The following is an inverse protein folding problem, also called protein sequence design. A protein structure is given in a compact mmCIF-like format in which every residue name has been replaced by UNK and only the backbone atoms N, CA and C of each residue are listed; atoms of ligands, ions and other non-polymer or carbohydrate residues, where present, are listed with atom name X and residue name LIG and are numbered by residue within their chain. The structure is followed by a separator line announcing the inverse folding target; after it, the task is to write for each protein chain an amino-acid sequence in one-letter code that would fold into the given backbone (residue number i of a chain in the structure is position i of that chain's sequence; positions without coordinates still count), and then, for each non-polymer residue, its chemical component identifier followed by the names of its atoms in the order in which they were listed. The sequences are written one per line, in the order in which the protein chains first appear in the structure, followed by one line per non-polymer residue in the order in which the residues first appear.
data_IF_651176281435
#
_entry.id   IF_651176281435
#
_cell.length_a   1.000
_cell.length_b   1.000
_cell.length_c   1.000
_cell.angle_alpha   90.00
_cell.angle_beta   90.00
_cell.angle_gamma   90.00
#
_symmetry.space_group_name_H-M   'P 1'
#
loop_
_entity.id
_entity.type
_entity.pdbx_description
1 polymer ?
#
# COMPACT_ATOMS: atom_id res chain seq x y z
N UNK A 1 -25.55 -69.13 25.10
CA UNK A 1 -24.93 -68.03 26.16
C UNK A 1 -23.80 -67.37 25.37
N UNK A 2 -23.41 -66.07 26.11
CA UNK A 2 -22.56 -64.90 26.23
C UNK A 2 -22.42 -64.25 24.52
N UNK A 3 -23.29 -63.44 24.42
CA UNK A 3 -23.22 -62.15 22.99
C UNK A 3 -22.38 -61.44 23.63
N UNK A 4 -21.43 -61.41 22.45
CA UNK A 4 -20.39 -60.13 22.82
C UNK A 4 -20.45 -58.55 21.68
N UNK A 5 -21.08 -57.55 22.54
CA UNK A 5 -21.89 -56.73 22.47
C UNK A 5 -20.13 -55.71 21.15
N UNK A 6 -20.41 -55.39 20.24
CA UNK A 6 -19.37 -54.60 19.45
C UNK A 6 -19.95 -52.92 19.46
N UNK A 7 -19.49 -52.12 20.46
CA UNK A 7 -19.47 -51.14 20.35
C UNK A 7 -19.31 -50.16 19.21
N UNK A 8 -19.63 -50.24 18.33
CA UNK A 8 -19.24 -48.77 17.51
C UNK A 8 -19.01 -47.61 17.79
N UNK A 9 -17.96 -46.95 17.43
CA UNK A 9 -17.29 -45.64 18.04
C UNK A 9 -17.55 -44.82 16.79
N UNK A 10 -18.87 -44.14 16.85
CA UNK A 10 -19.16 -42.87 15.89
C UNK A 10 -17.77 -42.13 15.72
N UNK A 11 -16.88 -42.06 14.81
CA UNK A 11 -15.67 -41.31 14.99
C UNK A 11 -16.21 -39.84 14.03
N UNK A 12 -17.29 -38.49 14.56
CA UNK A 12 -17.51 -37.58 14.04
C UNK A 12 -16.15 -36.90 13.48
N UNK A 13 -15.46 -36.96 12.31
CA UNK A 13 -14.65 -36.36 11.99
C UNK A 13 -15.36 -35.23 11.50
N UNK A 14 -15.38 -33.90 12.22
CA UNK A 14 -15.79 -32.61 11.88
C UNK A 14 -14.45 -31.66 11.50
N UNK A 15 -14.03 -32.48 10.10
CA UNK A 15 -13.29 -31.74 9.33
C UNK A 15 -13.95 -30.25 8.83
N UNK A 16 -13.27 -29.71 9.89
CA UNK A 16 -13.80 -27.92 9.74
C UNK A 16 -13.38 -27.62 8.13
N UNK A 17 -14.09 -27.61 7.09
CA UNK A 17 -13.75 -27.25 5.93
C UNK A 17 -13.08 -25.37 6.28
N UNK A 18 -12.13 -25.19 7.00
CA UNK A 18 -11.45 -23.76 6.88
C UNK A 18 -10.88 -23.69 5.51
N UNK A 19 -11.61 -23.32 4.01
CA UNK A 19 -11.19 -22.61 3.05
C UNK A 19 -11.40 -21.16 3.72
N UNK A 20 -10.10 -21.10 4.47
CA UNK A 20 -10.26 -19.44 4.27
C UNK A 20 -9.75 -19.29 2.86
N UNK A 21 -10.72 -18.42 2.36
CA UNK A 21 -10.62 -17.82 1.08
C UNK A 21 -9.14 -17.05 1.00
N UNK A 22 -7.96 -17.60 0.51
CA UNK A 22 -6.75 -16.61 0.40
C UNK A 22 -7.71 -15.65 -1.20
N UNK A 23 -8.22 -14.36 0.11
CA UNK A 23 -7.75 -13.60 -0.97
C UNK A 23 -7.00 -13.39 -1.54
N UNK A 24 -6.83 -14.02 -3.03
CA UNK A 24 -5.38 -13.08 -3.88
C UNK A 24 -5.20 -11.85 -3.67
N UNK A 25 -4.41 -11.86 -3.13
CA UNK A 25 -4.01 -10.09 -2.19
C UNK A 25 -4.41 -9.06 -3.81
N UNK A 26 -5.52 -7.84 -3.89
CA UNK A 26 -5.17 -7.24 -4.78
C UNK A 26 -4.50 -6.57 -4.86
N UNK A 27 -3.27 -6.81 -6.11
CA UNK A 27 -2.21 -6.42 -6.18
C UNK A 27 -2.30 -5.33 -7.01
N UNK A 28 -2.08 -3.66 -6.29
CA UNK A 28 -1.70 -2.61 -6.51
C UNK A 28 -0.49 -2.98 -7.57
N UNK A 29 -0.45 -2.47 -8.81
CA UNK A 29 0.74 -2.07 -10.11
C UNK A 29 1.24 -0.45 -10.37
N UNK A 30 -0.02 0.28 -10.03
CA UNK A 30 -0.50 1.22 -10.39
C UNK A 30 -0.86 1.86 -9.47
N UNK A 31 0.10 2.88 -8.97
CA UNK A 31 -0.17 3.86 -7.92
C UNK A 31 -1.79 4.49 -7.96
N UNK A 32 -2.32 5.30 -9.13
CA UNK A 32 -3.36 5.87 -9.47
C UNK A 32 -4.47 4.81 -9.33
N UNK A 33 -4.33 3.32 -9.62
CA UNK A 33 -5.78 2.28 -9.21
C UNK A 33 -6.04 2.63 -7.77
N UNK A 34 -5.67 3.36 -6.88
CA UNK A 34 -6.19 3.22 -5.25
C UNK A 34 -7.10 4.35 -6.01
N UNK A 35 -7.30 5.43 -7.02
CA UNK A 35 -8.61 6.41 -7.29
C UNK A 35 -9.44 5.58 -8.14
N UNK A 36 -9.51 4.10 -8.39
CA UNK A 36 -10.33 3.71 -9.10
C UNK A 36 -11.77 3.52 -8.85
N UNK A 37 -13.04 4.37 -9.99
CA UNK A 37 -13.91 4.24 -9.40
C UNK A 37 -14.26 5.92 -9.31
N UNK A 38 -13.66 7.07 -8.67
CA UNK A 38 -14.12 8.31 -8.62
C UNK A 38 -14.56 8.59 -9.33
N UNK A 39 -15.54 9.50 -9.11
CA UNK A 39 -16.59 10.47 -10.27
C UNK A 39 -15.66 11.15 -11.05
N UNK A 40 -16.21 11.43 -12.66
CA UNK A 40 -15.34 12.22 -13.42
C UNK A 40 -15.41 13.88 -13.06
N UNK A 41 -16.86 14.41 -12.44
CA UNK A 41 -16.38 15.38 -11.73
C UNK A 41 -15.45 15.81 -10.63
N UNK A 42 -15.17 14.73 -9.74
CA UNK A 42 -14.36 14.91 -8.30
C UNK A 42 -12.66 14.88 -9.18
N UNK A 43 -12.78 13.65 -10.22
CA UNK A 43 -11.27 13.95 -11.33
C UNK A 43 -11.11 14.95 -11.60
N UNK A 44 -11.89 16.26 -12.18
CA UNK A 44 -11.74 17.12 -12.99
C UNK A 44 -11.49 18.18 -11.96
N UNK A 45 -12.20 18.29 -10.87
CA UNK A 45 -12.00 19.03 -9.39
C UNK A 45 -11.00 19.03 -8.95
N UNK A 46 -9.79 18.01 -9.35
CA UNK A 46 -8.44 17.75 -8.72
C UNK A 46 -7.69 18.51 -9.76
N UNK A 47 -7.84 19.10 -10.74
CA UNK A 47 -7.15 19.85 -11.31
C UNK A 47 -6.45 21.18 -10.77
N UNK A 48 -5.67 21.83 -10.98
CA UNK A 48 -4.77 22.71 -10.54
C UNK A 48 -5.72 23.90 -10.87
N UNK A 49 -6.12 25.12 -9.86
CA UNK A 49 -6.71 26.15 -9.77
C UNK A 49 -7.86 25.95 -9.57
N UNK A 50 -8.51 24.50 -9.37
CA UNK A 50 -10.18 24.83 -9.06
C UNK A 50 -10.21 25.16 -7.79
N UNK A 51 -11.46 25.88 -7.84
CA UNK A 51 -12.01 26.51 -6.49
C UNK A 51 -12.62 25.64 -5.39
N UNK A 52 -12.67 23.96 -5.88
CA UNK A 52 -13.33 23.03 -5.32
C UNK A 52 -12.05 21.68 -5.19
N UNK A 53 -10.81 21.85 -5.33
CA UNK A 53 -10.06 21.03 -5.32
C UNK A 53 -9.68 20.62 -4.16
N UNK A 54 -10.15 21.14 -2.36
CA UNK A 54 -9.52 20.56 -1.77
C UNK A 54 -11.04 19.52 -1.05
N UNK A 55 -12.14 19.70 -1.08
CA UNK A 55 -13.38 19.31 -1.20
C UNK A 55 -13.13 17.87 -2.24
N UNK A 56 -12.86 18.22 -3.41
CA UNK A 56 -12.40 16.42 -4.06
C UNK A 56 -11.22 15.93 -4.28
N UNK A 57 -10.42 17.05 -3.28
CA UNK A 57 -9.05 15.60 -2.31
C UNK A 57 -9.63 15.30 -1.48
N UNK A 58 -10.30 15.59 -0.39
CA UNK A 58 -11.10 15.04 0.44
C UNK A 58 -11.67 14.04 -0.18
N UNK A 59 -12.72 13.59 -0.85
CA UNK A 59 -13.34 12.73 -1.62
C UNK A 59 -12.20 11.51 -2.19
N UNK A 60 -11.34 12.13 -2.97
CA UNK A 60 -10.38 11.32 -3.60
C UNK A 60 -9.54 10.33 -2.04
N UNK A 61 -9.52 11.23 -1.20
CA UNK A 61 -8.55 10.70 -0.15
C UNK A 61 -9.18 9.57 0.55
N UNK A 62 -10.90 9.82 0.67
CA UNK A 62 -11.64 8.87 1.32
C UNK A 62 -11.84 7.56 0.38
N UNK A 63 -11.66 7.66 -0.86
CA UNK A 63 -11.32 6.38 -2.04
C UNK A 63 -10.08 5.71 -1.80
N UNK A 64 -9.22 6.46 -1.94
CA UNK A 64 -7.65 5.92 -1.59
C UNK A 64 -7.63 5.14 -0.25
N UNK A 65 -8.08 5.93 0.61
CA UNK A 65 -8.10 4.86 1.97
C UNK A 65 -8.37 3.62 2.21
N UNK A 66 -9.80 2.93 1.20
CA UNK A 66 -9.86 1.84 0.80
C UNK A 66 -9.39 1.04 0.18
N UNK A 67 -7.81 1.96 -0.03
CA UNK A 67 -6.92 0.38 -0.13
C UNK A 67 -5.74 -0.07 0.76
N UNK A 68 -6.25 0.66 2.11
CA UNK A 68 -5.50 0.69 3.60
C UNK A 68 -5.08 -1.09 3.39
N UNK A 69 -4.05 -1.63 3.89
CA UNK A 69 -3.80 -3.37 4.27
C UNK A 69 -3.51 -3.69 2.86
N UNK A 70 -4.10 -3.36 1.51
CA UNK A 70 -3.81 -4.18 0.17
C UNK A 70 -2.59 -4.11 -0.26
N UNK A 71 -2.02 -4.94 -0.75
CA UNK A 71 -0.73 -5.73 -1.60
C UNK A 71 -0.38 -4.42 -2.52
N UNK A 72 0.51 -4.15 -2.83
CA UNK A 72 1.00 -2.79 -3.79
C UNK A 72 2.26 -3.24 -4.23
N UNK A 73 2.52 -2.84 -5.52
CA UNK A 73 4.04 -3.06 -6.48
C UNK A 73 4.42 -2.11 -6.88
N UNK A 74 5.11 -1.08 -6.14
CA UNK A 74 5.66 0.37 -7.17
C UNK A 74 7.56 0.32 -7.97
N UNK A 75 7.46 0.59 -8.83
CA UNK A 75 8.65 1.23 -9.17
C UNK A 75 8.79 2.82 -9.04
N UNK A 76 10.01 3.15 -8.06
CA UNK A 76 10.24 4.35 -7.80
C UNK A 76 11.22 4.48 -8.20
N UNK A 77 11.51 6.23 -8.36
CA UNK A 77 13.11 6.46 -8.38
C UNK A 77 13.17 7.27 -6.95
N UNK A 78 14.50 6.63 -6.09
CA UNK A 78 14.41 7.22 -5.00
C UNK A 78 15.23 8.79 -5.11
N UNK A 79 14.01 8.82 -4.15
CA UNK A 79 13.72 11.11 -4.25
C UNK A 79 15.10 11.34 -2.80
N UNK A 80 15.09 10.40 -1.92
CA UNK A 80 15.54 10.56 -0.72
C UNK A 80 15.95 9.21 0.11
N UNK A 81 16.93 8.67 1.01
CA UNK A 81 17.43 7.77 1.71
C UNK A 81 17.89 8.04 2.92
N UNK A 82 16.91 8.02 3.91
CA UNK A 82 17.33 8.37 4.85
C UNK A 82 17.16 7.99 6.44
N UNK A 83 18.16 8.02 7.94
CA UNK A 83 17.77 7.39 8.39
C UNK A 83 16.45 7.60 9.29
N UNK A 84 15.75 6.68 9.62
CA UNK A 84 14.52 6.78 10.77
C UNK A 84 15.01 5.66 12.03
N UNK A 85 14.04 6.08 12.85
CA UNK A 85 14.37 5.61 13.86
C UNK A 85 12.77 5.59 14.90
N UNK A 86 12.12 4.75 14.50
CA UNK A 86 10.87 4.61 15.37
C UNK A 86 10.93 4.74 16.36
N UNK A 87 9.98 5.28 17.41
CA UNK A 87 10.00 5.54 18.77
C UNK A 87 9.74 4.75 19.81
N UNK A 88 8.96 3.32 18.98
CA UNK A 88 8.25 2.36 19.52
C UNK A 88 9.54 1.08 19.44
N UNK A 89 10.61 2.03 18.73
CA UNK A 89 11.23 0.24 18.23
C UNK A 89 13.10 0.90 18.07
N UNK A 90 13.57 1.95 19.48
CA UNK A 90 14.40 2.41 19.00
C UNK A 90 15.90 1.33 18.70
N UNK A 91 16.08 0.41 18.70
CA UNK A 91 17.33 -0.18 18.93
C UNK A 91 17.22 -0.38 17.21
N UNK A 92 16.43 -0.56 16.61
CA UNK A 92 16.21 -1.06 15.23
C UNK A 92 16.59 0.04 14.35
N UNK A 93 18.07 0.01 13.55
CA UNK A 93 18.17 0.75 12.23
C UNK A 93 17.34 0.83 11.59
N UNK A 94 16.71 1.67 10.43
CA UNK A 94 15.61 1.73 9.80
C UNK A 94 15.75 2.74 9.10
N UNK A 95 15.38 2.52 7.39
CA UNK A 95 15.62 3.85 6.64
C UNK A 95 14.35 4.46 6.13
N UNK A 96 14.03 5.43 5.76
CA UNK A 96 12.92 6.05 5.38
C UNK A 96 13.31 6.30 3.19
N UNK A 97 12.68 5.77 2.62
CA UNK A 97 13.17 5.99 1.11
C UNK A 97 11.67 6.77 0.96
N UNK A 98 11.97 8.06 0.19
CA UNK A 98 10.93 8.62 -0.63
C UNK A 98 10.90 8.59 -1.55
N UNK A 99 10.37 7.70 -2.06
CA UNK A 99 10.05 7.53 -3.55
C UNK A 99 9.07 9.27 -4.29
N UNK A 100 9.58 9.44 -5.71
CA UNK A 100 8.97 10.28 -6.38
C UNK A 100 8.33 9.16 -7.43
N UNK A 101 6.96 9.01 -7.28
CA UNK A 101 6.75 8.05 -8.89
C UNK A 101 6.20 9.21 -10.15
N UNK A 102 6.54 9.39 -11.08
CA UNK A 102 6.85 10.79 -11.91
C UNK A 102 5.02 10.91 -11.81
N UNK A 103 4.42 12.33 -12.81
CA UNK A 103 3.81 13.06 -12.67
C UNK A 103 3.05 12.04 -13.44
N UNK A 104 1.88 11.29 -12.59
CA UNK A 104 0.90 10.39 -13.58
C UNK A 104 -0.50 11.20 -13.98
N UNK A 105 -0.98 10.69 -14.77
CA UNK A 105 -2.30 11.49 -15.49
C UNK A 105 -3.38 10.64 -15.72
N UNK A 106 -4.69 10.90 -14.45
CA UNK A 106 -5.80 10.30 -14.42
C UNK A 106 -6.97 11.17 -15.06
N UNK A 107 -7.26 10.60 -16.00
CA UNK A 107 -8.68 11.11 -17.05
C UNK A 107 -8.05 12.89 -17.28
N UNK A 108 -6.91 13.26 -18.22
CA UNK A 108 -6.54 14.39 -17.98
C UNK A 108 -5.73 15.44 -16.90
N UNK A 109 -5.78 14.70 -15.71
CA UNK A 109 -5.62 15.71 -14.57
C UNK A 109 -3.92 15.27 -14.28
N UNK A 110 -3.26 15.82 -13.95
CA UNK A 110 -1.98 15.80 -13.47
C UNK A 110 -1.41 15.32 -11.70
N UNK A 111 -1.47 14.36 -11.29
CA UNK A 111 -1.46 13.96 -10.12
C UNK A 111 -0.23 13.50 -9.52
N UNK A 112 1.05 14.25 -8.76
CA UNK A 112 1.93 14.25 -8.70
C UNK A 112 2.10 13.10 -7.29
N UNK A 113 2.44 11.75 -7.43
CA UNK A 113 2.84 10.35 -6.72
C UNK A 113 4.06 10.45 -5.95
N UNK A 114 3.40 10.63 -4.56
CA UNK A 114 4.93 10.03 -3.19
C UNK A 114 4.84 9.08 -2.50
N UNK A 115 5.43 8.04 -2.50
CA UNK A 115 6.00 6.91 -2.14
C UNK A 115 6.48 7.32 -0.94
N UNK A 116 5.86 6.62 0.19
CA UNK A 116 6.87 6.74 1.66
C UNK A 116 7.23 4.77 1.91
N UNK A 117 7.91 4.66 1.57
CA UNK A 117 8.61 3.17 2.34
C UNK A 117 9.59 3.14 3.29
N UNK A 118 9.58 2.26 4.48
CA UNK A 118 9.82 2.29 5.38
C UNK A 118 10.71 1.06 5.82
N UNK A 119 12.03 0.61 5.28
CA UNK A 119 12.55 -0.27 5.46
C UNK A 119 13.61 -0.99 6.75
N UNK A 120 13.73 -2.15 7.21
CA UNK A 120 14.70 -2.46 8.53
C UNK A 120 15.72 -3.11 7.83
N UNK A 121 17.46 -2.62 8.25
CA UNK A 121 18.17 -2.81 7.85
C UNK A 121 18.71 -4.50 8.06
N UNK A 122 18.17 -5.08 8.96
CA UNK A 122 18.11 -6.50 8.94
C UNK A 122 17.21 -6.97 8.32
N UNK A 123 16.23 -7.04 7.96
CA UNK A 123 15.18 -7.41 6.41
C UNK A 123 15.72 -7.05 5.20
N UNK A 124 16.63 -5.88 5.61
CA UNK A 124 17.19 -4.97 4.18
C UNK A 124 18.52 -4.70 4.29
N UNK A 125 19.76 -5.97 3.78
CA UNK A 125 21.03 -5.05 4.69
C UNK A 125 21.88 -4.52 3.63
N UNK A 126 21.33 -4.13 2.10
CA UNK A 126 21.84 -3.77 1.29
C UNK A 126 20.69 -2.43 1.16
N UNK A 127 20.09 -1.83 2.14
CA UNK A 127 19.17 -0.64 1.71
C UNK A 127 20.37 0.96 2.47
N UNK A 128 21.48 0.64 2.48
CA UNK A 128 22.39 1.26 2.64
C UNK A 128 23.36 2.19 1.76
N UNK A 129 22.92 0.85 0.59
CA UNK A 129 23.67 1.47 -0.84
C UNK A 129 22.58 1.93 -1.31
N UNK A 130 21.27 2.27 -0.75
CA UNK A 130 20.66 2.98 -1.80
C UNK A 130 20.87 4.18 -1.94
N UNK A 131 21.07 5.00 -3.00
CA UNK A 131 20.90 6.42 -3.53
C UNK A 131 20.10 7.47 -4.27
N UNK A 132 19.79 8.22 -3.79
CA UNK A 132 18.98 9.35 -4.92
C UNK A 132 19.28 9.07 -6.02
N UNK A 133 18.06 8.68 -6.94
CA UNK A 133 18.47 8.63 -8.54
C UNK A 133 17.94 7.03 -8.86
N UNK A 134 18.27 5.76 -7.42
CA UNK A 134 18.49 5.01 -8.00
C UNK A 134 16.78 4.76 -8.31
N UNK A 135 16.09 3.17 -9.10
CA UNK A 135 15.30 3.01 -9.62
C UNK A 135 15.14 2.07 -8.89
N UNK A 136 14.09 1.43 -8.29
CA UNK A 136 13.74 0.32 -7.27
C UNK A 136 12.34 -0.04 -7.61
N UNK A 137 12.32 -1.41 -7.16
CA UNK A 137 10.97 -1.80 -7.53
C UNK A 137 10.36 -2.55 -5.41
N UNK A 138 9.68 -1.72 -5.32
CA UNK A 138 9.25 -1.86 -3.61
C UNK A 138 7.60 -2.93 -3.93
N UNK A 139 7.99 -3.89 -3.09
CA UNK A 139 6.48 -4.37 -2.90
C UNK A 139 6.16 -4.32 -1.62
N UNK A 140 5.20 -4.22 -1.12
CA UNK A 140 4.75 -4.08 0.85
C UNK A 140 3.38 -4.18 0.91
N UNK A 141 2.32 -3.40 1.65
CA UNK A 141 1.02 -3.21 2.22
C UNK A 141 0.99 -2.05 2.24
N UNK A 142 -0.68 -1.09 1.75
CA UNK A 142 -0.22 0.07 1.91
C UNK A 142 -0.84 0.26 3.32
N UNK A 143 0.20 0.84 4.14
CA UNK A 143 -0.34 1.72 5.57
C UNK A 143 -1.12 2.94 5.42
N UNK A 144 -1.19 3.48 4.72
CA UNK A 144 -1.87 5.12 4.43
C UNK A 144 -1.40 5.20 3.23
N UNK A 145 -3.15 6.07 2.33
CA UNK A 145 -2.84 6.29 1.29
C UNK A 145 -4.09 7.81 1.11
N UNK A 146 -3.42 9.14 1.05
CA UNK A 146 -4.18 10.14 1.36
C UNK A 146 -3.55 11.21 -0.21
N UNK A 147 -5.20 11.77 -0.69
CA UNK A 147 -4.90 12.84 -1.68
C UNK A 147 -4.81 14.10 -1.20
N UNK A 148 -4.15 15.02 -1.23
CA UNK A 148 -3.53 16.23 -0.98
C UNK A 148 -4.30 17.48 -1.90
N UNK A 149 -5.54 17.99 -1.88
CA UNK A 149 -5.42 19.75 -2.66
C UNK A 149 -4.65 20.38 -2.62
N UNK A 150 -3.83 20.95 -2.98
CA UNK A 150 -3.02 22.34 -2.54
C UNK A 150 -2.81 22.95 -3.95
N UNK A 151 -1.67 23.35 -4.32
CA UNK A 151 -1.38 24.07 -5.52
C UNK A 151 -1.87 22.76 -6.58
N UNK A 152 -1.13 21.85 -6.35
CA UNK A 152 -1.83 20.46 -7.64
C UNK A 152 -2.70 19.57 -6.61
N UNK A 153 -3.26 18.53 -7.04
CA UNK A 153 -3.53 17.22 -6.41
C UNK A 153 -2.48 16.38 -6.33
N UNK A 154 -1.91 15.68 -4.98
CA UNK A 154 -0.67 15.15 -4.56
C UNK A 154 -1.44 13.50 -3.99
N UNK A 155 -0.82 12.54 -4.70
CA UNK A 155 -1.33 11.44 -3.88
C UNK A 155 -0.10 11.09 -2.95
N UNK A 156 -0.25 10.75 -1.54
CA UNK A 156 0.36 9.83 -0.67
C UNK A 156 0.03 9.01 -0.52
N UNK A 157 1.63 7.96 -0.42
CA UNK A 157 1.20 6.26 -0.13
C UNK A 157 2.30 6.41 1.01
N UNK A 158 1.76 5.82 2.09
CA UNK A 158 3.06 4.88 3.04
C UNK A 158 2.68 3.73 2.58
N UNK A 159 4.15 2.75 2.61
CA UNK A 159 4.03 1.36 1.91
C UNK A 159 5.01 0.73 3.64
N UNK A 160 3.96 -0.32 3.94
CA UNK A 160 4.92 -0.88 5.37
C UNK A 160 4.97 -2.28 4.51
N UNK A 161 5.75 -3.24 5.69
CA UNK A 161 6.38 -4.70 5.50
C UNK A 161 6.85 -4.55 4.02
N UNK A 162 7.81 -3.46 3.30
CA UNK A 162 8.25 -3.75 2.31
C UNK A 162 9.35 -4.47 2.13
N UNK A 163 9.16 -5.47 0.90
CA UNK A 163 10.33 -6.00 0.21
C UNK A 163 10.83 -5.76 -1.10
N UNK A 164 12.40 -5.82 -0.92
CA UNK A 164 13.23 -5.41 -2.59
C UNK A 164 13.13 -7.00 -2.96
N UNK A 165 13.11 -7.02 -4.26
CA UNK A 165 13.83 -7.91 -4.87
C UNK A 165 15.04 -8.56 -5.02
#
# INVERSE_FOLDING_TARGET
MKYLTFIAAAGIAMSVNSQGAEEKPVTIQEPLAVLDGLSRDVIKDLRSGSNKMMDAAGEASKKAAESEGKQATFKIVIGNVDPFQAAEAPTVTRYKIGGRVEMERLSGVNISVHILAVLAIDQHPKVEKLKKGDKITITGRIGNAEVLGRTNAELHLDVKDVKLP
#
